data_IF_805634403197
#
_entry.id   IF_805634403197
#
_cell.length_a   1.000
_cell.length_b   1.000
_cell.length_c   1.000
_cell.angle_alpha   90.00
_cell.angle_beta   90.00
_cell.angle_gamma   90.00
#
_symmetry.space_group_name_H-M   'P 1'
#
loop_
_entity.id
_entity.type
_entity.pdbx_description
1 polymer ?
#
# COMPACT_ATOMS: atom_id res chain seq x y z
N UNK A 1 -3.63 -3.14 5.48
CA UNK A 1 -3.66 -2.48 6.08
C UNK A 1 -2.28 -3.31 6.75
N UNK A 2 -1.82 -4.28 6.38
CA UNK A 2 -0.38 -4.78 6.87
C UNK A 2 -0.10 -5.32 5.10
N UNK A 3 1.63 -5.12 5.58
CA UNK A 3 2.74 -5.45 4.63
C UNK A 3 3.70 -6.01 4.46
N UNK A 4 4.57 -6.80 3.84
CA UNK A 4 5.84 -7.76 4.34
C UNK A 4 5.80 -7.55 5.96
N UNK A 5 5.78 -8.77 5.80
CA UNK A 5 6.75 -8.75 7.48
C UNK A 5 6.13 -7.74 9.13
N UNK A 6 4.50 -7.87 8.47
CA UNK A 6 3.89 -7.03 9.78
C UNK A 6 3.68 -5.16 9.93
N UNK A 7 4.34 -5.02 8.67
CA UNK A 7 4.44 -3.49 9.06
C UNK A 7 3.39 -2.84 8.43
N UNK A 8 2.65 -1.91 9.25
CA UNK A 8 1.20 -1.57 9.11
C UNK A 8 0.81 0.21 8.32
N UNK A 9 1.01 0.14 7.23
CA UNK A 9 1.90 1.84 6.93
C UNK A 9 -0.09 1.90 6.41
N UNK A 10 -0.77 1.92 6.72
CA UNK A 10 -2.17 2.50 6.64
C UNK A 10 -2.93 1.42 7.38
N UNK A 11 -3.19 2.16 8.39
CA UNK A 11 -3.80 1.08 9.94
C UNK A 11 -5.36 1.31 9.64
N UNK A 12 -6.35 2.57 8.74
CA UNK A 12 -7.32 2.51 8.24
C UNK A 12 -7.57 1.76 7.17
N UNK A 13 -7.24 1.17 6.47
CA UNK A 13 -6.98 0.00 5.61
C UNK A 13 -7.89 -1.09 5.49
N UNK A 14 -8.91 -1.39 4.95
CA UNK A 14 -9.54 -2.68 5.30
C UNK A 14 -9.75 -3.35 3.19
N UNK A 15 -10.18 -4.89 3.57
CA UNK A 15 -9.89 -5.27 2.63
C UNK A 15 -11.33 -5.67 2.03
N UNK A 16 -12.64 -4.94 2.57
CA UNK A 16 -14.06 -4.54 2.08
C UNK A 16 -14.12 -3.37 2.04
N UNK A 17 -13.60 -2.65 2.05
CA UNK A 17 -14.32 -1.10 1.81
C UNK A 17 -14.36 -0.52 0.20
N UNK A 18 -13.85 -1.35 -0.61
CA UNK A 18 -14.08 -0.95 -2.12
C UNK A 18 -13.40 0.29 -2.86
N UNK A 19 -12.57 0.20 -2.30
CA UNK A 19 -11.36 1.48 -2.85
C UNK A 19 -9.87 1.16 -2.40
N UNK A 20 -8.89 1.20 -3.08
CA UNK A 20 -7.23 1.31 -2.46
C UNK A 20 -6.80 2.26 -1.94
N UNK A 21 -6.24 1.62 -1.22
CA UNK A 21 -5.66 2.65 -0.35
C UNK A 21 -3.91 2.35 -0.60
N UNK A 22 -3.75 4.03 -1.08
CA UNK A 22 -2.42 4.12 -1.97
C UNK A 22 -1.61 5.07 -1.00
N UNK A 23 -0.43 4.69 -0.46
CA UNK A 23 0.85 5.42 -0.25
C UNK A 23 1.66 6.35 -0.86
N UNK A 24 1.92 7.33 -1.81
CA UNK A 24 2.45 8.06 -2.23
C UNK A 24 3.88 8.76 -1.41
N UNK A 25 5.37 8.11 -1.73
CA UNK A 25 6.25 8.35 -1.09
C UNK A 25 7.05 9.08 -2.01
N UNK A 26 7.48 10.39 -1.79
CA UNK A 26 8.57 11.28 -2.66
C UNK A 26 9.85 10.76 -2.13
N UNK A 27 10.47 11.24 -3.48
CA UNK A 27 12.30 10.62 -3.10
C UNK A 27 13.03 11.47 -2.02
N UNK A 28 13.48 10.60 -0.90
CA UNK A 28 14.44 11.83 -0.46
C UNK A 28 15.80 11.05 0.19
N UNK A 29 16.91 11.85 0.94
CA UNK A 29 17.89 10.91 1.29
C UNK A 29 17.77 9.69 2.15
N UNK A 30 18.80 9.06 2.36
CA UNK A 30 18.72 8.29 3.15
C UNK A 30 18.25 8.56 4.77
N UNK A 31 18.69 9.58 5.47
CA UNK A 31 18.21 9.86 6.66
C UNK A 31 16.92 10.14 7.06
N UNK A 32 16.03 11.09 6.24
CA UNK A 32 15.21 10.69 5.94
C UNK A 32 13.85 9.49 5.87
N UNK A 33 14.39 8.79 4.98
CA UNK A 33 13.89 7.73 4.57
C UNK A 33 14.27 6.74 5.55
N UNK A 34 15.38 6.59 6.75
CA UNK A 34 15.02 5.69 7.93
C UNK A 34 13.83 6.36 8.94
N UNK A 35 13.99 7.46 9.05
CA UNK A 35 12.62 8.11 9.82
C UNK A 35 11.15 7.65 9.10
N UNK A 36 11.08 8.47 8.46
CA UNK A 36 9.89 7.73 7.26
C UNK A 36 9.21 6.23 7.30
N UNK A 37 10.40 5.35 7.34
CA UNK A 37 10.53 3.66 7.52
C UNK A 37 9.88 3.07 8.38
N UNK A 38 10.20 4.00 9.95
CA UNK A 38 9.89 3.68 11.05
C UNK A 38 8.43 3.69 11.35
N UNK A 39 7.65 5.30 11.03
CA UNK A 39 6.61 5.64 10.64
C UNK A 39 5.78 4.67 10.19
N UNK A 40 6.20 4.56 9.10
CA UNK A 40 5.69 3.66 8.13
C UNK A 40 5.28 2.19 8.54
N UNK A 41 6.40 1.48 9.33
CA UNK A 41 5.87 0.54 10.29
C UNK A 41 4.96 0.39 10.95
N UNK A 42 4.80 1.80 11.80
CA UNK A 42 4.01 1.73 12.37
C UNK A 42 2.67 2.68 12.62
N UNK A 43 2.44 2.78 11.37
CA UNK A 43 1.02 3.43 10.83
C UNK A 43 1.08 4.76 10.65
N UNK A 44 2.41 5.64 11.25
CA UNK A 44 2.49 7.08 11.68
C UNK A 44 2.90 7.88 10.86
N UNK A 45 3.22 6.85 9.17
CA UNK A 45 3.46 7.95 8.10
C UNK A 45 3.03 9.54 8.39
N UNK A 46 1.58 9.76 8.66
CA UNK A 46 0.90 10.94 8.19
C UNK A 46 1.75 11.94 9.42
N UNK A 47 3.09 11.57 10.10
CA UNK A 47 3.31 12.61 10.91
C UNK A 47 4.65 13.48 9.77
N UNK A 48 4.69 12.85 8.95
CA UNK A 48 5.40 13.25 7.21
C UNK A 48 4.51 13.59 6.73
N UNK A 49 3.76 14.39 6.42
CA UNK A 49 2.98 14.98 5.21
C UNK A 49 3.49 15.50 4.20
N UNK A 50 4.73 16.24 4.62
CA UNK A 50 5.46 16.40 3.35
C UNK A 50 6.56 15.40 2.52
N UNK A 51 6.37 14.42 3.14
CA UNK A 51 7.12 13.08 2.21
C UNK A 51 6.27 12.01 1.91
N UNK A 52 5.12 11.44 2.70
CA UNK A 52 4.31 10.29 2.59
C UNK A 52 2.61 10.93 2.67
N UNK A 53 2.01 10.85 1.64
CA UNK A 53 0.55 11.18 1.67
C UNK A 53 -0.06 9.73 1.40
N UNK A 54 -1.08 9.52 2.07
CA UNK A 54 -2.11 8.58 1.91
C UNK A 54 -3.06 8.97 0.96
N UNK A 55 -4.06 8.58 -0.26
CA UNK A 55 -4.80 9.03 -1.06
C UNK A 55 -5.49 7.22 -0.93
N UNK A 56 -6.89 7.13 -1.18
CA UNK A 56 -7.79 6.68 -1.81
C UNK A 56 -8.65 6.56 -3.18
N UNK A 57 -8.56 5.57 -4.13
CA UNK A 57 -9.20 5.17 -5.04
C UNK A 57 -9.86 4.08 -5.72
N UNK A 58 -10.88 4.16 -6.46
CA UNK A 58 -11.22 3.19 -6.84
C UNK A 58 -9.88 2.36 -8.49
N UNK A 59 -9.70 3.28 -8.78
CA UNK A 59 -8.30 3.17 -9.76
C UNK A 59 -7.10 3.53 -9.32
N UNK A 60 -6.07 3.02 -9.48
CA UNK A 60 -4.78 4.28 -9.61
C UNK A 60 -3.95 3.91 -10.85
N UNK A 61 -3.80 4.72 -11.68
CA UNK A 61 -2.93 4.76 -12.98
C UNK A 61 -0.98 5.77 -12.93
N UNK A 62 -0.55 5.01 -12.97
CA UNK A 62 0.84 5.46 -12.42
C UNK A 62 1.47 5.37 -13.91
N UNK A 63 2.15 6.56 -14.80
CA UNK A 63 2.40 6.66 -16.24
C UNK A 63 4.14 7.38 -16.04
N UNK A 64 4.60 6.96 -16.19
CA UNK A 64 6.38 7.26 -16.24
C UNK A 64 6.79 8.37 -17.26
N UNK A 65 7.30 9.18 -17.71
CA UNK A 65 7.85 10.20 -18.14
C UNK A 65 9.09 9.85 -18.84
N UNK A 66 10.08 9.23 -18.87
CA UNK A 66 11.16 8.91 -19.08
C UNK A 66 11.58 6.98 -19.14
N UNK A 67 12.33 6.84 -17.82
CA UNK A 67 12.45 5.02 -17.68
C UNK A 67 11.57 4.38 -17.16
N UNK A 68 11.28 3.14 -17.37
CA UNK A 68 10.53 2.73 -16.99
C UNK A 68 9.97 2.16 -15.62
N UNK A 69 9.24 2.07 -15.05
CA UNK A 69 8.84 2.00 -13.67
C UNK A 69 8.74 0.35 -13.27
N UNK A 70 9.49 0.64 -12.42
CA UNK A 70 9.77 -1.16 -11.91
C UNK A 70 8.60 -1.64 -10.54
N UNK A 71 7.63 -2.26 -11.04
CA UNK A 71 6.75 -2.53 -10.21
C UNK A 71 6.75 -4.43 -9.56
N UNK A 72 6.62 -4.03 -7.83
CA UNK A 72 6.64 -5.26 -7.35
C UNK A 72 5.03 -6.05 -7.22
N UNK A 73 5.09 -6.76 -7.41
CA UNK A 73 3.66 -7.52 -7.08
C UNK A 73 3.81 -8.80 -6.65
N UNK A 74 3.49 -8.83 -4.70
CA UNK A 74 3.70 -10.17 -4.44
C UNK A 74 4.83 -10.89 -4.19
N UNK A 75 5.62 -10.21 -5.10
CA UNK A 75 7.31 -10.32 -4.71
C UNK A 75 7.94 -10.47 -5.93
N UNK A 76 7.14 -10.30 -6.92
CA UNK A 76 7.40 -10.42 -8.71
C UNK A 76 7.38 -8.70 -8.75
N UNK A 77 8.87 -9.16 -9.95
CA UNK A 77 8.98 -7.55 -10.20
C UNK A 77 9.14 -7.63 -11.78
N UNK A 78 8.77 -6.98 -12.24
CA UNK A 78 8.28 -6.13 -13.62
C UNK A 78 8.75 -4.82 -13.69
N UNK A 79 8.88 -5.08 -15.65
CA UNK A 79 9.14 -3.13 -15.94
C UNK A 79 7.73 -2.71 -16.87
N UNK A 80 7.66 -1.40 -16.71
CA UNK A 80 6.96 -1.15 -17.79
C UNK A 80 6.50 0.38 -17.80
N UNK A 81 6.37 0.71 -19.00
CA UNK A 81 6.20 2.42 -19.23
C UNK A 81 4.71 2.94 -18.03
N UNK A 82 3.75 2.10 -17.99
CA UNK A 82 2.47 2.75 -17.28
C UNK A 82 2.32 1.03 -16.56
N UNK A 83 1.48 1.73 -15.56
CA UNK A 83 0.73 -0.10 -14.48
C UNK A 83 -0.53 1.45 -14.21
N UNK A 84 -1.20 0.04 -14.43
CA UNK A 84 -2.80 0.69 -13.85
C UNK A 84 -3.46 -0.48 -12.85
N UNK A 85 -3.49 -0.24 -11.51
CA UNK A 85 -5.01 -0.92 -10.80
C UNK A 85 -5.98 -0.03 -10.07
N UNK A 86 -6.84 -1.33 -10.62
CA UNK A 86 -8.02 -1.28 -10.10
C UNK A 86 -8.74 -2.56 -8.93
N UNK A 87 -9.37 -2.14 -8.72
CA UNK A 87 -10.21 -3.65 -7.90
C UNK A 87 -10.88 -4.17 -8.85
N UNK A 88 -10.82 -5.33 -8.33
CA UNK A 88 -11.50 -6.69 -9.29
C UNK A 88 -12.76 -6.82 -9.20
N UNK A 89 -13.87 -7.08 -10.20
CA UNK A 89 -14.96 -7.07 -10.22
C UNK A 89 -15.40 -8.77 -9.33
N UNK A 90 -14.60 -9.37 -9.54
CA UNK A 90 -14.91 -10.91 -9.02
C UNK A 90 -14.29 -10.55 -7.62
N UNK A 91 -15.03 -11.45 -6.69
CA UNK A 91 -14.43 -11.52 -4.99
C UNK A 91 -14.05 -12.76 -4.96
N UNK A 92 -12.74 -13.05 -3.94
CA UNK A 92 -12.42 -13.93 -3.91
C UNK A 92 -13.10 -14.09 -2.28
N UNK A 93 -13.80 -15.91 -2.55
CA UNK A 93 -14.11 -16.36 -1.30
C UNK A 93 -12.86 -16.56 0.03
N UNK A 94 -12.48 -16.32 0.99
CA UNK A 94 -11.63 -17.18 1.83
C UNK A 94 -12.36 -17.77 2.97
N UNK A 95 -11.73 -19.21 2.98
CA UNK A 95 -12.29 -20.00 4.29
C UNK A 95 -11.42 -19.60 5.58
N UNK A 96 -12.24 -19.48 6.77
CA UNK A 96 -11.23 -19.15 8.20
C UNK A 96 -12.13 -19.24 8.97
N UNK A 97 -11.32 -19.82 9.97
CA UNK A 97 -12.32 -20.11 11.48
C UNK A 97 -13.28 -19.47 11.61
N UNK A 98 -14.06 -20.24 12.31
CA UNK A 98 -15.68 -18.90 12.93
C UNK A 98 -15.30 -17.74 13.23
N UNK A 99 -15.83 -16.42 13.26
CA UNK A 99 -15.19 -15.06 13.86
C UNK A 99 -14.30 -14.75 13.76
N UNK A 100 -13.68 -15.07 12.72
CA UNK A 100 -12.53 -14.60 12.15
C UNK A 100 -13.07 -13.21 11.07
N UNK A 101 -12.35 -11.83 11.34
CA UNK A 101 -12.70 -11.26 10.22
C UNK A 101 -11.49 -10.69 9.14
N UNK A 102 -11.20 -10.48 8.47
CA UNK A 102 -9.87 -10.49 7.13
C UNK A 102 -9.68 -8.79 7.98
N UNK A 103 -10.25 -7.73 8.40
CA UNK A 103 -9.88 -6.72 9.23
C UNK A 103 -10.01 -6.70 10.89
N UNK A 104 -9.52 -7.97 11.66
CA UNK A 104 -9.70 -8.07 12.51
C UNK A 104 -8.00 -7.46 13.10
N UNK A 105 -8.07 -6.65 13.86
CA UNK A 105 -6.08 -7.20 14.32
C UNK A 105 -5.70 -7.79 14.95
N UNK A 106 -4.58 -8.26 14.13
CA UNK A 106 -3.43 -9.33 15.11
C UNK A 106 -3.14 -8.52 16.79
N UNK A 107 -3.85 -9.61 17.34
CA UNK A 107 -3.26 -9.16 19.03
C UNK A 107 -1.95 -9.39 18.97
#
# INVERSE_FOLDING_TARGET
RYYGGGSMPVPEARMDDGVLHTILVRKVGRAAFAKLFAAYSTGESWKFPQIARVVTAREVRIRSHGEEIVTCLDGECFRSGEVTMRLAEKRVRFFGPRGCSPNATAR
#
